data_IF_072881173509
#
_entry.id   IF_072881173509
#
_cell.length_a   1.000
_cell.length_b   1.000
_cell.length_c   1.000
_cell.angle_alpha   90.00
_cell.angle_beta   90.00
_cell.angle_gamma   90.00
#
_symmetry.space_group_name_H-M   'P 1'
#
loop_
_entity.id
_entity.type
_entity.pdbx_description
1 polymer ?
#
# COMPACT_ATOMS: atom_id res chain seq x y z
N UNK A 1 25.99 1.17 -17.41
CA UNK A 1 25.43 0.27 -17.40
C UNK A 1 24.53 0.45 -18.04
N UNK A 2 23.84 -0.10 -18.48
CA UNK A 2 22.65 -0.07 -18.67
C UNK A 2 21.06 -1.02 -17.92
N UNK A 3 22.40 -1.57 -16.83
CA UNK A 3 21.39 -2.55 -15.73
C UNK A 3 20.47 -1.57 -15.33
N UNK A 4 20.49 -0.15 -15.07
CA UNK A 4 20.76 0.64 -14.36
C UNK A 4 19.27 1.28 -14.06
N UNK A 5 19.17 0.70 -15.68
CA UNK A 5 17.54 1.14 -16.09
C UNK A 5 16.55 0.36 -15.74
N UNK A 6 17.03 -0.69 -15.41
CA UNK A 6 15.91 -2.06 -15.01
C UNK A 6 14.98 -2.02 -14.45
N UNK A 7 13.66 -1.75 -14.50
CA UNK A 7 12.61 -1.80 -13.40
C UNK A 7 12.04 -3.37 -13.72
N UNK A 8 11.01 -3.66 -12.41
CA UNK A 8 10.21 -5.05 -12.89
C UNK A 8 9.06 -4.28 -12.52
N UNK A 9 8.13 -5.40 -12.57
CA UNK A 9 6.45 -5.02 -12.26
C UNK A 9 6.55 -5.98 -11.31
N UNK A 10 5.64 -5.71 -10.82
CA UNK A 10 4.79 -6.56 -9.47
C UNK A 10 3.45 -6.10 -9.11
N UNK A 11 2.66 -7.21 -8.45
CA UNK A 11 1.68 -7.51 -7.77
C UNK A 11 1.88 -7.73 -6.22
N UNK A 12 0.88 -7.00 -5.61
CA UNK A 12 1.16 -7.78 -4.04
C UNK A 12 -0.28 -7.73 -3.48
N UNK A 13 -0.82 -8.78 -2.84
CA UNK A 13 -2.02 -8.64 -2.67
C UNK A 13 -1.82 -9.17 -0.91
N UNK A 14 -2.71 -8.75 -0.20
CA UNK A 14 -2.65 -8.74 1.50
C UNK A 14 -4.03 -8.81 1.90
N UNK A 15 -4.68 -9.57 2.52
CA UNK A 15 -5.68 -9.96 3.44
C UNK A 15 -5.83 -9.35 4.96
N UNK A 16 -6.42 -8.01 5.07
CA UNK A 16 -5.88 -7.18 6.05
C UNK A 16 -6.96 -7.31 7.06
N UNK A 17 -6.37 -7.84 8.47
CA UNK A 17 -7.37 -8.35 9.79
C UNK A 17 -6.93 -7.37 10.19
N UNK A 18 -5.66 -6.89 10.67
CA UNK A 18 -5.30 -5.76 12.10
C UNK A 18 -6.69 -4.80 12.05
N UNK A 19 -6.75 -4.15 13.26
CA UNK A 19 -7.99 -2.83 13.58
C UNK A 19 -6.64 -2.07 14.38
N UNK A 20 -5.74 -2.54 14.55
CA UNK A 20 -4.92 -1.57 15.34
C UNK A 20 -3.97 -0.66 13.77
N UNK A 21 -3.59 0.45 13.87
CA UNK A 21 -2.94 1.41 13.38
C UNK A 21 -1.19 1.30 13.03
N UNK A 22 -0.81 1.95 12.51
CA UNK A 22 0.98 2.56 12.89
C UNK A 22 1.48 0.67 12.18
N UNK A 23 2.56 0.65 13.36
CA UNK A 23 3.30 -0.39 13.46
C UNK A 23 2.56 -1.53 14.09
N UNK A 24 1.51 -1.50 13.70
CA UNK A 24 0.61 -2.83 14.57
C UNK A 24 -0.40 -3.25 13.24
N UNK A 25 -0.67 -2.52 12.13
CA UNK A 25 -0.93 -2.34 11.11
C UNK A 25 -0.73 -3.59 10.10
N UNK A 26 -1.36 -4.58 9.03
CA UNK A 26 -1.31 -5.47 8.44
C UNK A 26 0.10 -4.56 7.41
N UNK A 27 1.34 -5.26 7.30
CA UNK A 27 2.15 -4.65 6.57
C UNK A 27 1.95 -5.22 4.83
N UNK A 28 1.79 -4.44 4.17
CA UNK A 28 1.54 -5.18 2.72
C UNK A 28 2.57 -4.75 1.48
N UNK A 29 3.51 -4.16 1.92
CA UNK A 29 4.52 -3.58 0.79
C UNK A 29 5.82 -3.06 1.48
N UNK A 30 6.68 -3.24 1.58
CA UNK A 30 8.30 -2.57 1.79
C UNK A 30 8.79 -2.37 0.71
N UNK A 31 9.47 -1.38 0.22
CA UNK A 31 10.51 -1.11 -0.91
C UNK A 31 11.53 -1.37 -0.42
N UNK A 32 12.24 -2.05 -1.04
CA UNK A 32 13.52 -2.35 -0.66
C UNK A 32 14.86 -1.53 -0.91
N UNK A 33 15.59 -2.00 -0.09
CA UNK A 33 17.04 -1.47 0.16
C UNK A 33 17.78 -1.18 -1.21
N UNK A 34 18.09 -0.03 -1.79
CA UNK A 34 18.42 0.48 -3.21
C UNK A 34 17.58 0.80 -4.47
N UNK A 35 16.40 0.36 -3.88
CA UNK A 35 15.23 0.60 -4.53
C UNK A 35 14.59 2.17 -4.43
N UNK A 36 13.35 2.03 -5.73
CA UNK A 36 12.86 2.94 -5.60
C UNK A 36 11.39 2.22 -6.29
N UNK A 37 10.57 2.96 -5.41
CA UNK A 37 9.04 2.04 -6.56
C UNK A 37 7.76 3.16 -6.67
N UNK A 38 7.36 2.90 -7.28
CA UNK A 38 6.15 4.08 -7.85
C UNK A 38 4.90 2.88 -7.82
N UNK A 39 3.86 2.99 -6.95
CA UNK A 39 2.45 2.44 -7.07
C UNK A 39 1.69 3.17 -8.62
N UNK A 40 1.40 2.53 -9.11
CA UNK A 40 0.51 2.01 -10.38
C UNK A 40 -1.14 1.96 -10.08
N UNK A 41 -1.17 0.89 -9.42
CA UNK A 41 -2.25 0.47 -8.91
C UNK A 41 -2.93 0.13 -7.25
N UNK A 42 -4.05 0.55 -6.65
CA UNK A 42 -4.61 0.34 -5.40
C UNK A 42 -5.59 0.13 -5.17
N UNK A 43 -5.77 -1.37 -4.85
CA UNK A 43 -7.05 -1.86 -5.11
C UNK A 43 -7.82 -2.16 -3.99
N UNK A 44 -8.89 -1.88 -3.49
CA UNK A 44 -9.40 -2.42 -2.41
C UNK A 44 -10.81 -3.02 -2.28
N UNK A 45 -10.99 -4.49 -1.78
CA UNK A 45 -12.40 -5.38 -1.87
C UNK A 45 -13.08 -5.70 -0.50
N UNK A 46 -14.13 -5.77 -0.54
CA UNK A 46 -15.18 -6.65 0.56
C UNK A 46 -15.24 -7.51 0.42
N UNK A 47 -15.28 -8.42 1.08
CA UNK A 47 -16.86 -9.63 0.98
C UNK A 47 -17.95 -9.68 1.74
N UNK A 48 -17.95 -8.75 3.08
CA UNK A 48 -18.68 -8.72 3.61
C UNK A 48 -19.55 -7.25 3.77
N UNK A 49 -20.65 -7.50 3.36
CA UNK A 49 -21.69 -6.61 3.49
C UNK A 49 -21.55 -5.71 5.43
N UNK A 50 -20.96 -4.80 5.43
CA UNK A 50 -20.83 -4.12 7.36
C UNK A 50 -20.85 -2.47 7.08
N UNK A 51 -20.27 -2.33 5.81
CA UNK A 51 -20.06 -0.83 5.46
C UNK A 51 -19.09 -0.31 6.48
N UNK A 52 -17.94 -1.13 6.81
CA UNK A 52 -16.85 -0.76 8.15
C UNK A 52 -15.51 -0.04 7.06
N UNK A 53 -15.09 0.84 7.67
CA UNK A 53 -14.07 1.56 7.45
C UNK A 53 -12.94 0.97 7.06
N UNK A 54 -12.11 1.45 5.77
CA UNK A 54 -10.99 0.42 5.54
C UNK A 54 -9.93 1.74 5.46
N UNK A 55 -8.66 1.97 6.01
CA UNK A 55 -7.46 1.98 6.02
C UNK A 55 -6.29 2.07 5.44
N UNK A 56 -5.60 2.65 5.10
CA UNK A 56 -4.68 2.38 4.19
C UNK A 56 -3.55 3.57 4.27
N UNK A 57 -2.23 3.42 5.23
CA UNK A 57 -1.42 3.99 5.59
C UNK A 57 -0.19 3.97 4.76
N UNK A 58 0.52 4.86 4.76
CA UNK A 58 2.18 5.29 3.81
C UNK A 58 3.24 5.20 4.89
N UNK A 59 3.73 4.14 5.04
CA UNK A 59 5.00 4.76 6.29
C UNK A 59 5.91 5.38 5.40
N UNK A 60 7.19 7.09 5.84
CA UNK A 60 7.41 7.48 5.55
C UNK A 60 8.89 7.00 6.18
N UNK A 61 9.84 6.45 5.61
CA UNK A 61 11.28 6.14 6.22
C UNK A 61 12.28 6.99 6.61
N UNK A 62 12.24 7.84 5.89
CA UNK A 62 13.09 9.33 6.44
C UNK A 62 12.85 9.89 7.69
N UNK A 63 11.32 10.12 8.09
CA UNK A 63 11.44 11.02 9.30
C UNK A 63 10.65 9.98 10.02
N UNK A 64 10.40 8.59 9.60
CA UNK A 64 9.63 7.79 10.66
C UNK A 64 8.39 8.13 10.98
N UNK A 65 7.60 8.56 9.72
CA UNK A 65 5.86 9.18 10.20
C UNK A 65 5.34 8.63 9.54
N UNK A 66 3.85 7.84 9.97
CA UNK A 66 2.82 7.45 9.21
C UNK A 66 1.53 8.52 8.59
N UNK A 67 1.03 8.27 7.64
CA UNK A 67 0.26 9.56 6.56
C UNK A 67 -1.00 8.37 6.07
N UNK A 68 -2.10 8.46 6.32
CA UNK A 68 -3.40 7.70 5.72
C UNK A 68 -3.03 8.60 4.30
N UNK A 69 -3.16 7.62 3.37
CA UNK A 69 -3.62 7.21 2.04
C UNK A 69 -4.87 6.88 2.04
N UNK A 70 -5.59 6.47 2.34
CA UNK A 70 -6.99 6.30 2.78
C UNK A 70 -7.30 6.34 4.25
N UNK A 71 -8.70 7.33 4.01
CA UNK A 71 -8.47 7.72 5.37
C UNK A 71 -10.47 7.32 5.88
N UNK A 72 -10.66 6.24 6.17
CA UNK A 72 -11.96 5.89 7.13
C UNK A 72 -12.77 5.64 5.32
N UNK A 73 -12.45 4.69 4.55
CA UNK A 73 -13.01 4.91 3.61
C UNK A 73 -14.61 3.76 3.81
N UNK A 74 -15.14 3.76 3.63
CA UNK A 74 -16.61 3.02 4.11
C UNK A 74 -16.45 1.74 2.96
N UNK A 75 -16.66 0.53 3.16
CA UNK A 75 -16.33 -0.45 2.30
C UNK A 75 -17.84 -1.38 1.84
N UNK A 76 -18.65 -1.43 0.92
CA UNK A 76 -19.61 -2.24 1.15
C UNK A 76 -19.34 -3.66 0.52
N UNK A 77 -20.00 -4.28 0.55
CA UNK A 77 -19.97 -6.12 0.09
C UNK A 77 -19.72 -5.84 -0.87
N UNK A 78 -18.76 -6.86 -1.88
CA UNK A 78 -18.47 -7.18 -2.71
C UNK A 78 -17.97 -5.93 -4.08
N UNK A 79 -17.09 -4.73 -3.40
CA UNK A 79 -17.36 -3.23 -3.21
C UNK A 79 -15.89 -3.34 -4.33
N UNK A 80 -15.34 -2.84 -4.99
CA UNK A 80 -13.80 -2.74 -5.65
C UNK A 80 -13.19 -1.38 -5.86
N UNK A 81 -12.18 -0.80 -5.30
CA UNK A 81 -12.12 0.76 -5.30
C UNK A 81 -10.63 0.73 -5.79
N UNK A 82 -10.21 1.51 -6.59
CA UNK A 82 -9.08 1.93 -7.52
C UNK A 82 -8.69 3.12 -7.04
N UNK A 83 -7.81 3.53 -6.00
CA UNK A 83 -7.49 4.90 -5.10
C UNK A 83 -6.18 4.90 -5.51
N UNK A 84 -5.45 4.85 -7.00
CA UNK A 84 -4.31 5.88 -7.29
C UNK A 84 -4.89 6.38 -8.61
N UNK A 85 -5.75 6.18 -9.04
CA UNK A 85 -6.30 6.73 -10.56
C UNK A 85 -5.97 7.97 -10.59
N UNK A 86 -5.22 8.36 -11.83
CA UNK A 86 -5.03 9.75 -12.17
C UNK A 86 -3.49 10.48 -11.29
N UNK A 87 -3.02 9.33 -10.59
CA UNK A 87 -2.05 9.88 -9.50
C UNK A 87 -1.04 9.02 -9.61
N UNK A 88 0.49 8.81 -9.09
CA UNK A 88 1.12 7.95 -8.46
C UNK A 88 2.03 8.38 -7.40
N UNK A 89 1.47 7.57 -6.59
CA UNK A 89 2.68 7.37 -5.23
C UNK A 89 3.83 6.78 -5.45
N UNK A 90 4.65 7.77 -4.95
CA UNK A 90 6.32 7.37 -5.19
C UNK A 90 6.88 6.75 -3.84
N UNK A 91 7.55 5.77 -3.76
CA UNK A 91 8.37 5.20 -2.57
C UNK A 91 9.79 4.61 -2.50
N UNK A 92 10.48 5.26 -1.87
CA UNK A 92 12.07 4.86 -1.54
C UNK A 92 11.98 3.89 -0.78
N UNK A 93 13.61 3.41 -0.17
CA UNK A 93 13.80 2.37 0.25
C UNK A 93 13.30 2.61 1.61
N UNK A 94 12.84 1.83 1.88
CA UNK A 94 12.20 1.27 3.43
C UNK A 94 11.08 1.86 3.82
N UNK A 95 10.15 2.85 2.80
CA UNK A 95 9.12 3.31 3.03
C UNK A 95 7.84 1.92 3.06
N UNK A 96 6.83 1.90 3.91
CA UNK A 96 5.64 1.18 3.78
C UNK A 96 4.51 1.43 3.15
N UNK A 97 3.77 0.10 3.08
CA UNK A 97 2.11 0.59 2.72
C UNK A 97 1.69 -0.34 3.72
N UNK A 98 0.63 0.04 4.38
CA UNK A 98 0.28 -0.77 5.47
C UNK A 98 -1.35 -0.56 6.19
N UNK A 99 -1.98 -1.55 6.35
CA UNK A 99 -3.53 -1.69 6.45
C UNK A 99 -4.02 -1.96 7.43
N UNK A 100 -5.00 -1.27 8.08
CA UNK A 100 -5.71 -1.57 8.90
C UNK A 100 -7.48 -1.26 9.05
N UNK A 101 -8.60 -2.14 9.60
CA UNK A 101 -9.63 -1.53 9.28
C UNK A 101 -10.36 -1.05 10.80
N UNK A 102 -11.44 -0.54 10.71
CA UNK A 102 -12.48 -0.33 11.57
C UNK A 102 -12.44 -1.16 12.58
N UNK A 103 -13.63 -2.69 11.61
CA UNK A 103 -13.61 -3.59 12.67
C UNK A 103 -13.78 -4.78 11.83
N UNK A 104 -14.12 -6.24 12.43
CA UNK A 104 -13.93 -7.01 11.39
C UNK A 104 -14.59 -6.93 10.45
N UNK A 105 -13.67 -7.50 9.41
CA UNK A 105 -14.28 -7.68 7.96
C UNK A 105 -13.04 -8.17 6.77
N UNK A 106 -13.55 -8.86 5.84
CA UNK A 106 -12.76 -8.97 5.20
C UNK A 106 -11.97 -8.02 3.99
N UNK A 107 -11.25 -7.58 4.35
CA UNK A 107 -10.58 -6.14 3.29
C UNK A 107 -9.40 -7.17 2.59
N UNK A 108 -9.26 -7.16 1.80
CA UNK A 108 -8.50 -7.65 0.61
C UNK A 108 -7.76 -6.01 -0.12
N UNK A 109 -6.31 -5.86 0.19
CA UNK A 109 -5.58 -5.16 -0.55
C UNK A 109 -5.19 -5.60 -1.56
N UNK A 110 -4.72 -4.82 -3.36
CA UNK A 110 -3.76 -5.66 -4.33
C UNK A 110 -3.22 -4.59 -4.42
N UNK A 111 -1.93 -4.06 -4.62
CA UNK A 111 -1.10 -2.68 -5.02
C UNK A 111 -0.20 -3.69 -6.18
N UNK A 112 -0.26 -2.62 -7.59
CA UNK A 112 0.48 -3.41 -8.55
C UNK A 112 1.70 -1.91 -8.38
N UNK A 113 3.33 -2.35 -8.74
CA UNK A 113 3.85 -0.93 -8.83
C UNK A 113 4.95 -1.58 -9.69
N UNK A 114 6.01 -0.37 -9.86
CA UNK A 114 7.02 -0.57 -10.55
C UNK A 114 7.97 -0.12 -9.50
N UNK A 115 8.94 -1.36 -9.76
CA UNK A 115 10.38 -0.85 -8.92
C UNK A 115 11.43 -0.71 -9.99
N UNK A 116 12.34 -0.04 -9.53
CA UNK A 116 13.48 -0.06 -10.36
C UNK A 116 14.80 0.24 -8.76
N UNK A 117 15.90 0.03 -9.88
CA UNK A 117 16.77 0.07 -8.69
C UNK A 117 17.69 1.22 -8.95
N UNK A 118 18.05 2.05 -7.80
CA UNK A 118 18.36 2.93 -7.12
C UNK A 118 18.95 3.03 -5.68
N UNK A 119 20.53 3.11 -6.01
CA UNK A 119 21.18 2.80 -5.12
C UNK A 119 21.66 4.09 -4.19
N UNK A 120 21.26 5.45 -5.35
CA UNK A 120 21.88 6.24 -4.92
C UNK A 120 20.92 7.32 -3.71
N UNK A 121 19.76 6.50 -3.70
CA UNK A 121 18.16 6.63 -2.60
C UNK A 121 18.70 6.48 -1.05
N UNK A 122 19.46 5.28 -1.10
CA UNK A 122 19.99 4.84 0.22
C UNK A 122 20.75 5.48 0.95
#
# INVERSE_FOLDING_TARGET
MPLLSKSKFLTESKTITSLLPNGDADLIYTCPNNYSAIVKFLHLSSGIANNKKAYIQFYHSDDDTYHHVVNGLAMSAHTATDLVSGSQLYMHQGDKLLGYIEATMSLDVTVSLEEYYDPLRG
#
